data_IF_647701097543
#
_entry.id   IF_647701097543
#
_cell.length_a   1.000
_cell.length_b   1.000
_cell.length_c   1.000
_cell.angle_alpha   90.00
_cell.angle_beta   90.00
_cell.angle_gamma   90.00
#
_symmetry.space_group_name_H-M   'P 1'
#
loop_
_entity.id
_entity.type
_entity.pdbx_description
1 polymer ?
#
# COMPACT_ATOMS: atom_id res chain seq x y z
N UNK A 1 -33.44 8.62 -1.51
CA UNK A 1 -33.29 8.00 -2.66
C UNK A 1 -34.39 6.41 -2.22
N UNK A 2 -34.85 5.89 -3.07
CA UNK A 2 -36.00 4.84 -3.08
C UNK A 2 -35.53 3.88 -2.20
N UNK A 3 -34.58 3.19 -2.07
CA UNK A 3 -33.68 2.21 -1.44
C UNK A 3 -33.19 2.73 -0.43
N UNK A 4 -33.20 3.61 0.22
CA UNK A 4 -33.09 4.08 1.92
C UNK A 4 -34.06 3.28 2.67
N UNK A 5 -33.65 3.46 4.10
CA UNK A 5 -34.48 2.50 4.95
C UNK A 5 -35.92 3.39 5.03
N UNK A 6 -35.86 4.36 5.07
CA UNK A 6 -36.98 5.39 4.94
C UNK A 6 -38.06 4.49 3.54
N UNK A 7 -37.15 4.90 2.91
CA UNK A 7 -37.50 4.81 1.38
C UNK A 7 -38.45 3.38 1.56
N UNK A 8 -37.73 2.16 1.72
CA UNK A 8 -38.48 0.68 2.24
C UNK A 8 -39.60 1.06 3.23
N UNK A 9 -39.51 1.53 3.77
CA UNK A 9 -40.35 1.39 5.21
C UNK A 9 -41.98 2.27 4.32
N UNK A 10 -41.44 3.34 3.79
CA UNK A 10 -42.79 3.82 2.71
C UNK A 10 -43.58 2.76 1.72
N UNK A 11 -42.19 2.20 1.05
CA UNK A 11 -42.61 1.33 -0.28
C UNK A 11 -43.66 -0.01 0.64
N UNK A 12 -43.34 -0.49 1.76
CA UNK A 12 -43.56 -1.71 2.27
C UNK A 12 -45.32 -1.14 3.17
N UNK A 13 -45.54 -0.24 3.13
CA UNK A 13 -46.47 0.49 3.91
C UNK A 13 -47.82 0.47 2.46
N UNK A 14 -47.22 0.35 1.28
CA UNK A 14 -48.16 0.77 0.67
C UNK A 14 -48.13 -0.64 -0.36
N UNK A 15 -47.09 -1.45 -0.38
CA UNK A 15 -46.91 -2.55 -1.04
C UNK A 15 -47.71 -3.34 -1.74
N UNK A 16 -48.94 -3.19 -1.17
CA UNK A 16 -50.10 -4.47 -2.12
C UNK A 16 -50.84 -3.05 -2.98
N UNK A 17 -50.85 -2.38 -3.09
CA UNK A 17 -50.89 -1.27 -4.12
C UNK A 17 -50.53 -1.07 -4.94
N UNK A 18 -49.10 -0.74 -4.81
CA UNK A 18 -47.66 -0.92 -5.45
C UNK A 18 -47.53 -2.88 -6.37
N UNK A 19 -48.20 -3.62 -6.11
CA UNK A 19 -48.12 -4.63 -6.40
C UNK A 19 -49.58 -5.36 -7.14
N UNK A 20 -50.09 -4.33 -7.57
CA UNK A 20 -51.49 -4.24 -8.05
C UNK A 20 -52.81 -5.18 -7.33
N UNK A 21 -52.78 -5.02 -6.04
CA UNK A 21 -53.81 -5.38 -5.30
C UNK A 21 -53.60 -6.73 -4.80
N UNK A 22 -52.71 -7.11 -4.90
CA UNK A 22 -51.66 -8.56 -4.59
C UNK A 22 -51.13 -8.31 -3.20
N UNK A 23 -51.58 -9.39 -2.29
CA UNK A 23 -50.86 -9.16 -1.36
C UNK A 23 -49.44 -9.60 -1.29
N UNK A 24 -48.26 -8.94 -0.63
CA UNK A 24 -46.89 -9.56 -0.18
C UNK A 24 -46.26 -9.16 0.63
N UNK A 25 -45.46 -10.15 1.10
CA UNK A 25 -44.46 -9.76 2.30
C UNK A 25 -43.58 -8.94 2.24
N UNK A 26 -43.48 -8.06 3.19
CA UNK A 26 -42.34 -7.11 3.21
C UNK A 26 -41.20 -7.12 3.04
N UNK A 27 -40.40 -6.13 2.28
CA UNK A 27 -39.17 -6.16 1.30
C UNK A 27 -38.05 -5.65 2.02
N UNK A 28 -37.23 -6.13 3.00
CA UNK A 28 -36.05 -6.06 3.95
C UNK A 28 -34.90 -5.89 3.60
N UNK A 29 -34.63 -6.54 2.37
CA UNK A 29 -33.57 -5.84 1.86
C UNK A 29 -33.85 -6.36 0.11
N UNK A 30 -33.32 -4.37 -0.42
CA UNK A 30 -32.84 -4.78 -2.07
C UNK A 30 -31.16 -5.07 -2.23
N UNK A 31 -31.28 -5.45 -3.77
CA UNK A 31 -29.85 -5.57 -4.05
C UNK A 31 -30.11 -4.60 -4.97
N UNK A 32 -28.63 -3.63 -4.58
CA UNK A 32 -28.34 -2.23 -5.44
C UNK A 32 -27.56 -2.80 -6.31
N UNK A 33 -27.22 -2.59 -7.65
CA UNK A 33 -26.71 -2.57 -8.91
C UNK A 33 -25.60 -1.70 -9.15
N UNK A 34 -24.52 -2.32 -8.52
CA UNK A 34 -23.18 -1.26 -8.43
C UNK A 34 -21.82 -1.87 -9.74
N UNK A 35 -21.39 -0.75 -10.56
CA UNK A 35 -20.69 -0.66 -11.47
C UNK A 35 -19.55 -1.79 -11.33
N UNK A 36 -19.09 -2.85 -12.27
CA UNK A 36 -17.99 -4.24 -11.75
C UNK A 36 -16.54 -3.36 -10.88
N UNK A 37 -16.33 -1.77 -11.99
CA UNK A 37 -15.41 -1.07 -11.54
C UNK A 37 -13.81 -1.67 -11.38
N UNK A 38 -13.44 -1.30 -9.78
CA UNK A 38 -11.96 -2.28 -9.55
C UNK A 38 -12.30 -3.66 -8.84
N UNK A 39 -13.32 -4.41 -8.97
CA UNK A 39 -14.04 -6.00 -8.93
C UNK A 39 -13.21 -6.87 -9.36
N UNK A 40 -12.78 -7.61 -8.96
CA UNK A 40 -11.63 -9.54 -9.58
C UNK A 40 -12.64 -10.22 -8.82
N UNK A 41 -12.77 -10.93 -10.39
CA UNK A 41 -13.38 -12.56 -9.53
C UNK A 41 -12.35 -13.13 -8.50
N UNK A 42 -13.43 -13.96 -7.99
CA UNK A 42 -12.86 -14.58 -6.91
C UNK A 42 -12.26 -16.18 -7.34
N UNK A 43 -12.67 -16.57 -8.54
CA UNK A 43 -12.00 -17.57 -9.21
C UNK A 43 -12.63 -18.21 -10.19
N UNK A 44 -12.15 -19.20 -11.13
CA UNK A 44 -13.10 -19.29 -12.65
C UNK A 44 -13.61 -20.20 -12.92
N UNK A 45 -14.13 -21.00 -11.55
CA UNK A 45 -14.73 -22.50 -11.82
C UNK A 45 -16.05 -22.45 -10.77
N UNK A 46 -17.13 -23.15 -11.39
CA UNK A 46 -18.03 -23.35 -10.41
C UNK A 46 -18.48 -21.73 -9.95
N UNK A 47 -19.74 -22.04 -8.76
CA UNK A 47 -19.92 -20.65 -8.44
C UNK A 47 -19.06 -19.46 -8.12
N UNK A 48 -17.80 -19.68 -8.57
CA UNK A 48 -16.87 -18.39 -8.03
C UNK A 48 -16.51 -17.57 -9.14
N UNK A 49 -16.58 -17.91 -10.42
CA UNK A 49 -16.89 -16.93 -11.74
C UNK A 49 -17.97 -16.10 -11.19
N UNK A 50 -19.10 -16.21 -11.31
CA UNK A 50 -19.83 -15.08 -10.45
C UNK A 50 -19.67 -14.18 -9.43
N UNK A 51 -18.58 -14.73 -8.74
CA UNK A 51 -18.36 -13.78 -7.44
C UNK A 51 -17.72 -13.15 -7.32
N UNK A 52 -17.40 -11.96 -6.92
CA UNK A 52 -16.23 -10.58 -7.29
C UNK A 52 -16.25 -10.12 -5.42
N UNK A 53 -14.43 -9.61 -5.81
CA UNK A 53 -14.60 -8.82 -4.39
C UNK A 53 -13.73 -6.97 -4.89
N UNK A 54 -13.77 -6.36 -4.23
CA UNK A 54 -12.95 -5.33 -4.51
C UNK A 54 -12.07 -5.34 -3.21
N UNK A 55 -10.82 -4.77 -3.53
CA UNK A 55 -10.10 -4.39 -2.59
C UNK A 55 -10.76 -2.99 -2.31
N UNK A 56 -9.83 -2.39 -0.91
CA UNK A 56 -10.73 -1.43 -0.21
C UNK A 56 -9.95 -0.62 -0.97
N UNK A 57 -10.07 0.59 -1.77
CA UNK A 57 -10.03 1.48 -2.69
C UNK A 57 -8.85 2.26 -1.98
N UNK A 58 -7.84 2.40 -2.96
CA UNK A 58 -6.28 2.83 -2.62
C UNK A 58 -6.03 1.56 -2.26
N UNK A 59 -5.87 0.24 -2.26
CA UNK A 59 -4.88 -0.61 -1.34
C UNK A 59 -3.91 -1.08 -2.07
N UNK A 60 -2.76 -0.45 -2.00
CA UNK A 60 -1.72 -0.98 -2.86
C UNK A 60 -0.51 -1.88 -1.86
N UNK A 61 -0.23 -3.07 -2.12
CA UNK A 61 0.25 -4.15 -1.06
C UNK A 61 1.94 -3.70 -1.45
N UNK A 62 2.59 -3.39 -2.12
CA UNK A 62 3.78 -3.66 -2.51
C UNK A 62 4.16 -2.11 -3.39
N UNK A 63 5.35 -1.22 -3.01
CA UNK A 63 5.94 -0.29 -3.78
C UNK A 63 7.38 -1.11 -3.82
N UNK A 64 7.61 -1.40 -4.85
CA UNK A 64 8.77 -1.91 -5.80
C UNK A 64 9.79 -0.88 -6.82
N UNK A 65 10.78 -1.25 -5.41
CA UNK A 65 12.03 -0.68 -6.08
C UNK A 65 13.10 -1.05 -7.12
N UNK A 66 12.83 -0.47 -8.25
CA UNK A 66 13.78 -1.06 -9.26
C UNK A 66 15.02 -0.32 -9.63
N UNK A 67 16.43 -0.70 -9.75
CA UNK A 67 17.49 -0.31 -9.82
C UNK A 67 18.14 -0.10 -11.85
N UNK A 68 18.60 0.39 -12.17
CA UNK A 68 19.11 0.02 -13.69
C UNK A 68 20.56 0.01 -13.46
N UNK A 69 21.59 -0.52 -13.94
CA UNK A 69 22.71 -0.86 -14.46
C UNK A 69 23.16 0.46 -14.02
N UNK A 70 23.10 1.64 -14.53
CA UNK A 70 23.43 3.44 -13.95
C UNK A 70 23.21 3.50 -13.04
N UNK A 71 22.41 2.72 -12.02
CA UNK A 71 22.18 3.09 -10.77
C UNK A 71 21.23 3.73 -10.51
N UNK A 72 20.33 4.07 -11.14
CA UNK A 72 19.34 5.23 -11.65
C UNK A 72 17.77 3.90 -10.93
N UNK A 73 16.82 4.76 -9.81
CA UNK A 73 15.86 3.80 -9.32
C UNK A 73 14.90 4.24 -9.79
N UNK A 74 13.87 3.41 -10.33
CA UNK A 74 12.60 3.51 -10.83
C UNK A 74 11.65 2.24 -9.71
N UNK A 75 10.49 3.02 -9.76
CA UNK A 75 9.46 3.00 -8.98
C UNK A 75 8.01 2.57 -9.53
N UNK A 76 7.70 0.82 -9.49
CA UNK A 76 6.57 0.34 -9.40
C UNK A 76 5.41 0.34 -8.21
N UNK A 77 4.02 0.49 -7.94
CA UNK A 77 3.15 0.23 -6.81
C UNK A 77 2.20 -0.99 -7.74
N UNK A 78 2.08 -1.78 -6.69
CA UNK A 78 1.89 -3.03 -7.10
C UNK A 78 0.47 -3.18 -6.14
N UNK A 79 -0.62 -3.70 -6.97
CA UNK A 79 -2.06 -3.79 -6.08
C UNK A 79 -2.62 -5.13 -6.03
N UNK A 80 -3.66 -5.53 -4.96
CA UNK A 80 -3.53 -6.43 -4.20
C UNK A 80 -4.56 -7.73 -4.95
N UNK A 81 -4.87 -7.28 -5.99
CA UNK A 81 -5.10 -8.26 -7.48
C UNK A 81 -3.96 -8.51 -8.25
N UNK A 82 -3.22 -7.81 -8.15
CA UNK A 82 -1.70 -8.37 -8.96
C UNK A 82 -1.41 -9.04 -8.41
N UNK A 83 -0.90 -8.63 -6.90
CA UNK A 83 -0.40 -9.46 -6.26
C UNK A 83 -0.80 -11.29 -6.16
N UNK A 84 -2.29 -11.16 -6.08
CA UNK A 84 -2.80 -12.53 -5.75
C UNK A 84 -3.35 -13.43 -7.06
N UNK A 85 -3.35 -12.65 -8.54
CA UNK A 85 -3.03 -13.54 -9.70
C UNK A 85 -1.32 -14.16 -9.97
N UNK A 86 -0.29 -13.40 -9.44
CA UNK A 86 0.71 -14.16 -9.46
C UNK A 86 0.83 -15.11 -8.75
N UNK A 87 0.57 -15.45 -7.72
CA UNK A 87 0.70 -16.30 -6.15
C UNK A 87 0.16 -17.49 -6.75
N UNK A 88 -1.25 -17.37 -7.50
CA UNK A 88 -1.75 -18.40 -7.88
C UNK A 88 -1.33 -19.34 -9.11
N UNK A 89 -0.68 -18.16 -10.09
CA UNK A 89 0.44 -18.97 -10.37
C UNK A 89 1.62 -19.38 -9.85
N UNK A 90 1.79 -19.58 -9.26
CA UNK A 90 2.89 -20.00 -8.50
C UNK A 90 4.23 -18.60 -8.51
N UNK A 91 4.22 -17.52 -8.81
CA UNK A 91 4.82 -16.04 -9.17
C UNK A 91 5.34 -15.69 -7.92
N UNK A 92 6.33 -14.70 -8.07
CA UNK A 92 6.41 -13.36 -7.02
C UNK A 92 5.76 -12.80 -7.04
N UNK A 93 5.12 -11.91 -5.56
CA UNK A 93 4.26 -10.86 -5.49
C UNK A 93 4.71 -9.54 -6.33
N UNK A 94 6.18 -9.98 -6.45
CA UNK A 94 6.56 -8.56 -6.91
C UNK A 94 8.04 -9.03 -8.04
N UNK A 95 7.64 -8.40 -9.75
CA UNK A 95 8.57 -9.16 -11.09
C UNK A 95 10.13 -8.65 -10.12
N UNK A 96 10.97 -9.60 -10.73
CA UNK A 96 12.45 -8.98 -9.99
C UNK A 96 13.07 -8.33 -11.50
N UNK A 97 12.46 -8.56 -11.92
CA UNK A 97 13.04 -7.63 -13.45
C UNK A 97 12.08 -6.98 -13.95
N UNK A 98 12.53 -5.96 -14.81
CA UNK A 98 11.30 -5.12 -15.47
C UNK A 98 11.90 -4.48 -16.63
N UNK A 99 11.15 -4.50 -17.81
CA UNK A 99 11.89 -3.37 -18.84
C UNK A 99 10.70 -2.01 -19.10
N UNK A 100 11.66 -0.91 -18.97
CA UNK A 100 11.21 0.31 -18.64
C UNK A 100 11.65 1.58 -19.54
N UNK A 101 10.70 1.31 -20.60
CA UNK A 101 11.30 2.38 -22.02
C UNK A 101 12.07 1.60 -22.73
N UNK A 102 13.65 1.50 -23.15
CA UNK A 102 14.87 0.72 -23.49
C UNK A 102 15.17 -0.19 -22.79
N UNK A 103 15.28 0.02 -21.23
CA UNK A 103 16.19 0.16 -20.19
C UNK A 103 15.67 -1.32 -19.18
N UNK A 104 16.33 -2.39 -19.07
CA UNK A 104 16.25 -3.54 -18.09
C UNK A 104 16.55 -2.87 -17.01
N UNK A 105 16.13 -3.30 -15.88
CA UNK A 105 15.58 -2.68 -14.65
C UNK A 105 15.50 -3.94 -13.62
N UNK A 106 16.33 -4.28 -12.78
CA UNK A 106 16.32 -5.30 -11.72
C UNK A 106 15.80 -4.68 -10.05
N UNK A 107 15.08 -5.86 -9.45
CA UNK A 107 14.19 -5.52 -8.46
C UNK A 107 15.55 -5.03 -7.35
N UNK A 108 15.26 -3.85 -6.98
CA UNK A 108 16.51 -3.97 -5.17
C UNK A 108 15.70 -4.51 -4.33
N UNK A 109 14.34 -4.13 -3.45
CA UNK A 109 13.51 -4.15 -2.98
C UNK A 109 12.30 -3.61 -2.94
N UNK A 110 11.32 -4.34 -2.46
CA UNK A 110 9.63 -3.95 -2.38
C UNK A 110 9.51 -3.44 -1.12
N UNK A 111 8.82 -2.16 -0.70
CA UNK A 111 8.34 -1.45 0.71
C UNK A 111 6.73 -2.04 0.58
N UNK A 112 6.34 -2.75 1.86
CA UNK A 112 5.35 -2.30 2.27
C UNK A 112 5.20 -1.51 3.52
N UNK A 113 3.56 -0.90 3.72
CA UNK A 113 2.88 -0.30 4.79
C UNK A 113 3.90 -0.74 6.35
N UNK A 114 4.55 0.01 6.98
CA UNK A 114 5.56 -0.66 8.49
C UNK A 114 6.87 -0.58 7.97
N UNK A 115 6.86 -1.76 6.97
CA UNK A 115 8.20 -2.11 6.57
C UNK A 115 9.48 -0.14 6.94
N UNK A 116 10.93 -1.02 7.54
CA UNK A 116 11.53 0.31 7.90
C UNK A 116 12.68 0.02 7.12
N UNK A 117 13.37 1.66 6.88
CA UNK A 117 14.15 2.01 5.77
C UNK A 117 15.07 2.73 6.54
N UNK A 118 16.49 2.96 6.62
CA UNK A 118 17.49 3.60 6.75
C UNK A 118 17.69 4.54 5.51
N UNK A 119 17.92 6.02 5.80
CA UNK A 119 18.32 7.25 5.21
C UNK A 119 19.80 7.60 5.52
N UNK A 120 20.76 7.07 4.38
CA UNK A 120 22.32 7.19 4.82
C UNK A 120 22.36 8.72 4.08
N UNK A 121 23.81 9.37 4.87
CA UNK A 121 24.55 10.34 4.90
C UNK A 121 24.93 10.03 3.53
N UNK A 122 25.55 11.30 3.18
CA UNK A 122 26.20 11.34 1.66
C UNK A 122 27.54 10.52 1.94
N UNK A 123 28.12 10.54 3.14
CA UNK A 123 30.05 10.18 3.48
C UNK A 123 29.54 8.57 4.06
N UNK A 124 28.17 7.99 4.61
CA UNK A 124 27.76 6.47 4.41
C UNK A 124 27.52 6.17 3.54
N UNK A 125 27.10 6.74 2.64
CA UNK A 125 26.77 6.26 0.89
C UNK A 125 27.82 5.44 0.19
N UNK A 126 28.70 7.15 0.49
CA UNK A 126 30.11 6.40 -0.40
C UNK A 126 30.76 5.45 0.63
N UNK A 127 30.69 5.13 2.44
CA UNK A 127 31.00 4.50 2.72
C UNK A 127 29.84 3.30 3.43
N UNK A 128 28.96 2.71 2.78
CA UNK A 128 28.07 1.79 3.65
C UNK A 128 28.91 1.32 5.13
N UNK A 129 30.05 0.89 5.38
CA UNK A 129 30.70 0.12 6.08
C UNK A 129 30.51 0.63 7.29
N UNK A 130 30.05 2.41 7.53
CA UNK A 130 30.39 2.83 8.34
C UNK A 130 29.33 2.75 9.44
N UNK A 131 28.23 2.40 8.78
CA UNK A 131 26.79 2.07 9.17
C UNK A 131 26.93 0.73 10.13
N UNK A 132 27.38 0.34 11.90
CA UNK A 132 27.12 -0.67 11.93
C UNK A 132 25.22 -0.78 13.04
N UNK A 133 24.66 -1.31 11.94
CA UNK A 133 23.43 -1.74 12.48
C UNK A 133 23.13 -2.44 13.71
N UNK A 134 24.01 -2.62 14.14
CA UNK A 134 23.95 -3.41 15.50
C UNK A 134 24.37 -2.43 16.80
N UNK A 135 24.98 -1.65 16.33
CA UNK A 135 24.99 -0.67 17.13
C UNK A 135 25.17 0.94 16.82
N UNK A 136 23.97 1.32 16.36
CA UNK A 136 23.49 2.55 15.72
C UNK A 136 23.77 3.99 16.67
N UNK A 137 24.19 4.72 16.59
CA UNK A 137 24.37 6.14 17.30
C UNK A 137 22.51 6.54 17.49
N UNK A 138 22.65 7.56 18.51
CA UNK A 138 21.54 8.21 18.42
C UNK A 138 21.02 9.13 17.30
N UNK A 139 22.03 9.77 16.53
CA UNK A 139 21.68 10.40 15.25
C UNK A 139 21.18 9.44 14.15
N UNK A 140 22.06 8.20 13.98
CA UNK A 140 21.36 7.46 12.90
C UNK A 140 20.44 6.61 13.33
N UNK A 141 19.75 6.46 14.40
CA UNK A 141 18.21 5.66 14.65
C UNK A 141 17.38 7.25 14.21
N UNK A 142 18.02 8.32 14.41
CA UNK A 142 16.80 9.59 13.63
C UNK A 142 16.91 9.25 11.95
N UNK A 143 17.81 8.81 11.47
CA UNK A 143 17.54 8.41 10.14
C UNK A 143 16.72 7.21 9.61
N UNK A 144 16.15 6.72 10.37
CA UNK A 144 15.50 5.30 10.28
C UNK A 144 13.75 5.82 10.00
N UNK A 145 13.28 5.28 9.32
CA UNK A 145 12.10 6.03 8.72
C UNK A 145 10.96 4.52 8.40
N UNK A 146 9.80 4.58 8.70
CA UNK A 146 8.71 3.40 8.46
C UNK A 146 7.84 3.91 7.48
N UNK A 147 8.01 2.97 6.18
CA UNK A 147 6.57 3.57 5.13
C UNK A 147 5.19 3.52 5.62
N UNK A 148 4.64 4.67 5.05
CA UNK A 148 3.36 4.56 5.55
C UNK A 148 2.24 3.99 4.37
N UNK A 149 2.41 4.73 3.09
CA UNK A 149 1.44 4.45 2.19
C UNK A 149 2.17 4.48 0.80
N UNK A 150 1.92 4.28 -0.56
CA UNK A 150 2.48 4.63 -1.58
C UNK A 150 1.66 4.94 -2.46
N UNK A 151 1.55 5.75 -3.50
CA UNK A 151 0.68 6.06 -4.87
C UNK A 151 1.20 6.28 -5.95
N UNK A 152 1.36 5.44 -7.07
CA UNK A 152 2.17 5.54 -7.95
C UNK A 152 3.43 5.44 -8.11
N UNK A 153 4.38 6.81 -8.27
CA UNK A 153 5.83 6.73 -8.19
C UNK A 153 5.94 7.69 -6.87
N UNK A 154 5.27 8.02 -5.90
CA UNK A 154 4.89 7.84 -4.58
C UNK A 154 5.12 7.43 -3.76
N UNK A 155 6.29 7.36 -2.61
CA UNK A 155 6.18 7.17 -1.42
C UNK A 155 6.19 7.97 -0.24
N UNK A 156 5.64 7.36 0.73
CA UNK A 156 5.06 8.49 2.03
C UNK A 156 5.68 7.58 2.78
N UNK A 157 6.81 8.05 4.35
CA UNK A 157 6.69 7.68 4.92
C UNK A 157 6.64 8.88 6.65
N UNK A 158 6.98 8.17 7.92
CA UNK A 158 7.08 8.72 9.29
C UNK A 158 8.78 8.37 9.69
N UNK A 159 9.38 9.20 10.63
CA UNK A 159 10.45 8.78 10.88
C UNK A 159 10.26 7.87 12.51
N UNK A 160 10.97 6.94 12.45
CA UNK A 160 10.08 5.48 13.20
C UNK A 160 10.40 5.60 14.37
N UNK A 161 10.76 6.68 15.07
CA UNK A 161 10.84 7.30 16.53
C UNK A 161 9.60 7.87 16.97
N UNK A 162 8.80 7.93 16.00
CA UNK A 162 7.52 9.24 15.55
C UNK A 162 5.98 8.50 16.06
N UNK A 163 5.61 8.59 17.30
CA UNK A 163 4.56 7.76 18.09
C UNK A 163 3.09 8.15 16.98
N UNK A 164 1.97 8.17 17.38
CA UNK A 164 0.74 8.50 16.55
C UNK A 164 0.43 9.95 17.04
N UNK A 165 0.00 10.53 15.89
CA UNK A 165 0.08 12.43 16.19
C UNK A 165 -1.57 12.22 16.84
N UNK A 166 -1.30 13.68 17.28
CA UNK A 166 -2.45 13.93 18.53
C UNK A 166 -3.02 14.96 17.80
N UNK A 167 -2.74 15.70 16.88
CA UNK A 167 -3.30 16.53 16.57
C UNK A 167 -2.71 16.83 14.62
N UNK A 168 -4.07 15.96 13.97
CA UNK A 168 -3.70 15.76 12.70
C UNK A 168 -3.27 17.35 11.67
N UNK A 169 -2.40 17.08 11.24
CA UNK A 169 -1.82 18.39 10.14
C UNK A 169 -1.38 19.23 10.41
N UNK A 170 -0.59 19.36 11.87
CA UNK A 170 -0.15 19.76 12.94
C UNK A 170 1.36 20.19 12.99
N UNK A 171 1.25 18.40 13.52
CA UNK A 171 2.90 18.13 13.74
C UNK A 171 4.02 17.86 12.57
N UNK A 172 3.27 17.40 11.29
CA UNK A 172 4.07 16.90 9.87
C UNK A 172 3.54 17.93 8.62
N UNK A 173 3.64 17.71 7.80
CA UNK A 173 2.95 17.88 6.39
C UNK A 173 1.59 17.01 6.31
N UNK A 174 0.81 17.55 5.01
CA UNK A 174 -0.40 17.00 5.09
C UNK A 174 -0.67 15.54 5.38
N UNK A 175 -1.44 15.13 6.11
CA UNK A 175 -1.55 13.98 6.16
C UNK A 175 -0.48 12.84 7.38
N UNK A 176 -0.07 13.73 7.79
CA UNK A 176 1.04 13.45 8.81
C UNK A 176 2.50 12.59 7.97
N UNK A 177 2.74 12.17 6.64
CA UNK A 177 3.45 12.00 6.12
C UNK A 177 4.31 12.55 5.12
N UNK A 178 5.51 12.07 4.97
CA UNK A 178 6.44 12.96 4.16
C UNK A 178 7.26 12.10 2.92
N UNK A 179 7.74 12.20 2.52
CA UNK A 179 8.63 12.08 0.96
C UNK A 179 9.79 12.25 1.38
N UNK A 180 10.41 13.67 1.79
CA UNK A 180 11.70 13.63 2.10
C UNK A 180 12.32 13.51 3.89
N UNK A 181 13.55 13.10 4.34
CA UNK A 181 13.98 13.21 4.93
C UNK A 181 13.99 14.31 5.69
N UNK A 182 13.78 14.67 6.93
CA UNK A 182 13.68 15.80 8.33
C UNK A 182 15.74 16.59 7.86
N UNK A 183 16.25 15.22 8.70
CA UNK A 183 17.75 15.84 8.60
C UNK A 183 18.39 16.41 7.60
N UNK A 184 18.55 15.63 6.31
CA UNK A 184 19.51 15.59 5.21
C UNK A 184 18.73 16.19 3.78
N UNK A 185 17.24 16.24 4.33
CA UNK A 185 16.02 17.20 2.93
C UNK A 185 16.27 16.24 1.63
N UNK A 186 16.22 14.94 1.99
CA UNK A 186 17.16 14.02 0.55
C UNK A 186 15.42 13.31 0.37
N UNK A 187 15.37 13.49 -1.07
CA UNK A 187 14.25 12.27 -1.26
C UNK A 187 14.73 10.61 -0.65
N UNK A 188 13.52 10.02 0.36
CA UNK A 188 13.72 9.03 0.97
C UNK A 188 14.36 7.63 -0.12
N UNK A 189 13.09 7.40 -0.83
CA UNK A 189 13.00 6.35 -1.77
C UNK A 189 13.91 6.39 -2.66
N UNK A 190 14.84 7.39 -2.76
CA UNK A 190 16.06 7.29 -4.21
C UNK A 190 17.11 6.91 -3.67
N UNK A 191 17.48 6.58 -2.01
CA UNK A 191 18.36 6.54 -1.82
C UNK A 191 18.48 5.56 -0.36
N UNK A 192 17.51 5.36 0.07
CA UNK A 192 17.03 4.18 1.50
C UNK A 192 17.61 3.09 0.82
N UNK A 193 17.99 2.32 2.37
CA UNK A 193 17.99 0.87 2.27
C UNK A 193 16.87 0.52 3.18
N UNK A 194 16.37 -0.90 2.54
CA UNK A 194 15.68 -1.61 3.43
C UNK A 194 16.13 -2.41 4.90
N UNK A 195 15.41 -1.96 5.52
CA UNK A 195 15.99 -2.70 6.82
C UNK A 195 15.03 -3.91 7.60
N UNK A 196 15.56 -5.07 7.55
CA UNK A 196 14.44 -6.15 8.28
C UNK A 196 14.73 -6.65 9.67
N UNK A 197 13.78 -6.36 10.53
CA UNK A 197 13.55 -6.58 11.64
C UNK A 197 13.16 -7.86 12.03
N UNK A 198 13.99 -8.48 13.63
CA UNK A 198 13.29 -9.23 14.37
C UNK A 198 12.26 -8.85 14.88
N UNK A 199 11.44 -9.69 16.13
CA UNK A 199 10.35 -9.46 16.35
C UNK A 199 10.71 -8.66 18.08
N UNK A 200 11.88 -8.88 18.24
CA UNK A 200 12.56 -7.75 19.60
C UNK A 200 13.04 -6.05 19.00
N UNK A 201 12.90 -6.13 17.57
CA UNK A 201 13.57 -4.77 17.26
C UNK A 201 14.91 -4.64 16.56
N UNK A 202 15.58 -5.55 16.38
CA UNK A 202 17.27 -5.70 16.10
C UNK A 202 17.14 -5.90 14.53
N UNK A 203 17.94 -4.98 14.12
CA UNK A 203 18.28 -5.00 12.69
C UNK A 203 18.71 -6.32 12.08
N UNK A 204 18.05 -7.16 11.45
CA UNK A 204 18.89 -8.47 11.16
C UNK A 204 19.34 -8.47 9.63
N UNK A 205 19.09 -7.41 8.35
CA UNK A 205 19.39 -7.37 7.29
C UNK A 205 19.22 -6.49 6.68
N UNK A 206 20.30 -5.82 6.05
CA UNK A 206 19.87 -4.57 5.17
C UNK A 206 19.93 -4.83 3.92
N UNK A 207 18.96 -4.37 2.89
CA UNK A 207 19.18 -4.34 1.45
C UNK A 207 19.69 -2.89 1.10
N UNK A 208 20.07 -2.80 0.49
CA UNK A 208 21.05 -1.24 -0.04
C UNK A 208 20.03 -1.20 -1.58
#
# INVERSE_FOLDING_TARGET
MAFSPEGIDEMNKNIRELNGGKNHQSILKARIYEPIGNKFQVGYTGNKKNKYVEAAKGTNLFYAIYQSEEGKRTYDTIPLNVVIERQKQGELPVLETQIIGEQEVHLLFSLSPNDLVYVPKADERENPHWVDFKNLTKEQMKQIYKTVSFTGNRCYFIQASVANVIVDKFEFSALNKMERSIEEDVIIKGICWKLKTDRLGNITECKR
#
